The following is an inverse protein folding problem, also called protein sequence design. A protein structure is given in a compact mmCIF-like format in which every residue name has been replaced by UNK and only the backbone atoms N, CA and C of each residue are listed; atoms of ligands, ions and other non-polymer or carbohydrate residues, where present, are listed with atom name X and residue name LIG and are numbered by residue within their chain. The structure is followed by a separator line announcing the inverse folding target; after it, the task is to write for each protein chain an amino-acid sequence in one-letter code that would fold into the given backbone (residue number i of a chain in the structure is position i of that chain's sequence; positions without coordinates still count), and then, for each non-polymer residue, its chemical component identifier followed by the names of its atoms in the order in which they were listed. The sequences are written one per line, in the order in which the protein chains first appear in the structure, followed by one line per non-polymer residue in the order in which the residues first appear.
data_IF_252698048177
#
_entry.id   IF_252698048177
#
_cell.length_a   1.000
_cell.length_b   1.000
_cell.length_c   1.000
_cell.angle_alpha   90.00
_cell.angle_beta   90.00
_cell.angle_gamma   90.00
#
_symmetry.space_group_name_H-M   'P 1'
#
loop_
_entity.id
_entity.type
_entity.pdbx_description
1 polymer ?
#
# COMPACT_ATOMS: atom_id res chain seq x y z
N UNK A 1 -1.52 -13.79 -22.07
CA UNK A 1 -1.48 -13.72 -23.42
C UNK A 1 -1.97 -12.25 -24.06
N UNK A 2 -3.01 -11.87 -23.51
CA UNK A 2 -3.70 -10.62 -23.64
C UNK A 2 -2.67 -9.31 -23.76
N UNK A 3 -1.77 -9.14 -22.16
CA UNK A 3 -0.92 -8.04 -21.70
C UNK A 3 0.39 -8.53 -22.96
N UNK A 4 0.88 -9.53 -23.23
CA UNK A 4 1.61 -9.29 -24.25
C UNK A 4 1.48 -9.09 -25.66
N UNK A 5 -0.10 -9.32 -25.95
CA UNK A 5 -0.09 -9.17 -27.63
C UNK A 5 -0.34 -7.29 -27.29
N UNK A 6 -1.44 -7.28 -25.89
CA UNK A 6 -1.18 -5.58 -26.45
C UNK A 6 -0.04 -4.50 -26.38
N UNK A 7 0.71 -5.03 -25.57
CA UNK A 7 2.43 -4.44 -25.64
C UNK A 7 3.08 -4.83 -26.86
N UNK A 8 2.87 -5.36 -27.84
CA UNK A 8 3.69 -5.76 -28.90
C UNK A 8 2.75 -4.35 -29.94
N UNK A 9 1.76 -4.41 -29.91
CA UNK A 9 0.87 -3.87 -30.62
C UNK A 9 1.16 -2.07 -30.28
N UNK A 10 2.18 -2.23 -29.59
CA UNK A 10 1.37 -0.36 -28.61
C UNK A 10 2.91 -0.71 -29.16
N UNK A 11 4.02 -1.51 -29.57
CA UNK A 11 4.99 -0.83 -29.79
C UNK A 11 5.45 -0.10 -30.89
N UNK A 12 4.60 0.04 -31.72
CA UNK A 12 4.44 1.26 -33.04
C UNK A 12 4.46 2.20 -32.06
N UNK A 13 3.63 2.50 -31.25
CA UNK A 13 3.78 3.72 -30.51
C UNK A 13 4.95 4.50 -29.95
N UNK A 14 6.46 4.00 -29.70
CA UNK A 14 6.90 4.10 -28.67
C UNK A 14 7.91 5.26 -29.05
N UNK A 15 7.43 6.03 -30.17
CA UNK A 15 7.99 7.39 -30.79
C UNK A 15 6.85 8.68 -30.12
N UNK A 16 5.90 8.41 -29.66
CA UNK A 16 5.11 9.45 -28.76
C UNK A 16 5.04 9.26 -27.18
N UNK A 17 5.17 10.56 -27.26
CA UNK A 17 4.58 10.64 -25.96
C UNK A 17 3.33 9.76 -25.01
N UNK A 18 3.91 8.86 -24.02
CA UNK A 18 2.64 8.01 -23.54
C UNK A 18 0.85 8.79 -23.80
N UNK A 19 0.18 8.23 -23.96
CA UNK A 19 -1.43 8.35 -23.81
C UNK A 19 -2.14 8.96 -22.49
N UNK A 20 -3.24 9.43 -23.05
CA UNK A 20 -3.84 9.74 -21.57
C UNK A 20 -3.57 8.86 -20.28
N UNK A 21 -3.04 9.56 -19.15
CA UNK A 21 -2.82 8.33 -18.17
C UNK A 21 -4.05 8.50 -17.61
N UNK A 22 -5.13 9.18 -18.09
CA UNK A 22 -6.61 9.82 -17.30
C UNK A 22 -7.21 8.15 -17.38
N UNK A 23 -7.25 8.14 -18.62
CA UNK A 23 -7.75 6.60 -19.47
C UNK A 23 -7.54 5.46 -18.58
N UNK A 24 -6.04 4.89 -17.99
CA UNK A 24 -5.86 4.11 -17.25
C UNK A 24 -6.09 4.48 -16.25
N UNK A 25 -6.19 5.75 -15.45
CA UNK A 25 -6.88 5.80 -13.91
C UNK A 25 -8.38 5.86 -14.12
N UNK A 26 -8.96 6.24 -14.97
CA UNK A 26 -10.72 5.97 -14.87
C UNK A 26 -11.37 4.40 -15.21
N UNK A 27 -10.26 3.94 -15.97
CA UNK A 27 -10.09 2.10 -15.16
C UNK A 27 -9.88 1.97 -15.06
N UNK A 28 -8.88 1.71 -13.84
CA UNK A 28 -8.54 1.74 -12.56
C UNK A 28 -9.86 1.76 -11.23
N UNK A 29 -10.19 2.37 -11.07
CA UNK A 29 -11.00 3.54 -10.86
C UNK A 29 -12.78 3.06 -11.07
N UNK A 30 -13.06 2.67 -12.36
CA UNK A 30 -14.29 2.05 -12.71
C UNK A 30 -13.99 0.80 -12.30
N UNK A 31 -13.16 -0.19 -12.24
CA UNK A 31 -12.74 -1.62 -11.50
C UNK A 31 -13.14 -1.40 -10.36
N UNK A 32 -12.55 -0.36 -9.15
CA UNK A 32 -12.52 -0.62 -8.01
C UNK A 32 -13.64 0.31 -7.62
N UNK A 33 -14.75 0.60 -8.22
CA UNK A 33 -16.06 1.33 -7.60
C UNK A 33 -15.87 2.81 -7.15
N UNK A 34 -14.47 3.27 -7.36
CA UNK A 34 -13.99 5.01 -6.74
C UNK A 34 -13.98 5.49 -7.99
N UNK A 35 -13.92 7.30 -7.19
CA UNK A 35 -13.56 8.20 -8.40
C UNK A 35 -11.81 8.26 -8.90
N UNK A 36 -12.08 9.09 -10.04
CA UNK A 36 -10.71 8.94 -10.66
C UNK A 36 -9.57 10.06 -9.82
N UNK A 37 -10.13 10.97 -8.76
CA UNK A 37 -9.53 11.32 -7.92
C UNK A 37 -8.80 10.69 -6.75
N UNK A 38 -9.46 9.59 -6.76
CA UNK A 38 -9.00 8.90 -5.06
C UNK A 38 -7.82 7.69 -5.93
N UNK A 39 -7.82 7.23 -7.28
CA UNK A 39 -6.43 6.96 -7.81
C UNK A 39 -5.31 7.30 -8.13
N UNK A 40 -4.18 7.00 -7.40
CA UNK A 40 -2.96 6.83 -8.39
C UNK A 40 -2.17 6.13 -9.18
N UNK A 41 -1.81 5.74 -10.25
CA UNK A 41 -1.15 5.16 -11.12
C UNK A 41 0.33 5.21 -11.24
N UNK A 42 1.40 4.10 -10.85
CA UNK A 42 2.85 4.28 -10.67
C UNK A 42 3.64 3.34 -11.60
N UNK A 43 4.76 3.56 -11.37
CA UNK A 43 5.61 3.00 -11.77
C UNK A 43 6.13 1.70 -10.80
N UNK A 44 5.11 0.49 -10.76
CA UNK A 44 5.06 -0.01 -9.51
C UNK A 44 4.54 0.19 -8.14
N UNK A 45 4.28 0.00 -7.28
CA UNK A 45 3.75 -0.04 -5.68
C UNK A 45 4.68 0.81 -5.18
N UNK A 46 5.94 0.40 -5.47
CA UNK A 46 6.97 0.90 -4.91
C UNK A 46 7.17 2.61 -5.36
N UNK A 47 6.39 3.17 -6.11
CA UNK A 47 6.37 4.57 -6.30
C UNK A 47 5.70 5.15 -5.30
N UNK A 48 4.47 4.50 -4.90
CA UNK A 48 3.66 4.78 -4.43
C UNK A 48 4.36 4.52 -2.28
N UNK A 49 5.00 3.78 -2.22
CA UNK A 49 5.87 3.28 -1.10
C UNK A 49 6.43 4.57 -0.68
N UNK A 50 7.25 5.42 -1.86
CA UNK A 50 8.23 6.43 -1.88
C UNK A 50 7.47 7.80 -1.30
N UNK A 51 6.57 7.80 -2.14
CA UNK A 51 6.09 9.10 -1.81
C UNK A 51 5.45 9.03 -0.87
N UNK A 52 4.84 8.20 0.25
CA UNK A 52 4.47 8.36 1.03
C UNK A 52 5.58 8.41 2.49
N UNK A 53 6.69 7.50 2.00
CA UNK A 53 7.80 7.48 3.10
C UNK A 53 8.83 9.53 3.12
N UNK A 54 8.14 10.11 1.74
CA UNK A 54 8.84 11.41 1.71
C UNK A 54 7.69 12.42 2.56
N UNK A 55 6.44 11.68 2.40
CA UNK A 55 5.54 13.12 2.83
C UNK A 55 5.83 13.07 4.53
N UNK A 56 6.04 12.18 5.13
CA UNK A 56 5.95 11.72 6.49
C UNK A 56 7.24 12.84 6.80
N UNK A 57 8.34 12.68 6.01
CA UNK A 57 9.21 13.22 6.45
C UNK A 57 9.24 14.88 6.49
N UNK A 58 8.37 15.42 5.33
CA UNK A 58 7.86 16.49 4.94
C UNK A 58 7.76 17.36 6.30
N UNK A 59 6.92 16.52 6.82
CA UNK A 59 6.10 17.10 8.31
C UNK A 59 6.68 16.64 9.27
N UNK A 60 8.09 16.22 9.53
CA UNK A 60 8.98 15.93 10.78
C UNK A 60 8.68 14.31 10.96
N UNK A 61 7.87 13.99 10.63
CA UNK A 61 7.10 12.56 11.37
C UNK A 61 7.89 11.34 11.37
N UNK A 62 7.65 10.41 12.16
CA UNK A 62 7.91 9.14 12.41
C UNK A 62 7.48 7.87 11.57
N UNK A 63 7.84 6.95 11.69
CA UNK A 63 6.71 6.17 10.88
C UNK A 63 7.08 4.53 11.84
N UNK A 64 6.00 3.77 12.21
CA UNK A 64 5.36 2.73 13.15
C UNK A 64 5.47 1.55 12.19
N UNK A 65 5.96 0.70 11.95
CA UNK A 65 6.05 -0.47 11.14
C UNK A 65 5.98 -1.92 12.17
N UNK A 66 5.67 -2.72 11.59
CA UNK A 66 6.06 -4.33 12.34
C UNK A 66 7.38 -4.61 12.32
N UNK A 67 8.46 -5.59 12.48
CA UNK A 67 9.36 -6.18 12.09
C UNK A 67 9.73 -7.57 12.45
N UNK A 68 9.40 -8.05 11.12
CA UNK A 68 9.85 -7.50 10.01
C UNK A 68 8.53 -7.26 8.78
N UNK A 69 9.08 -6.69 8.40
CA UNK A 69 8.36 -6.20 7.03
C UNK A 69 8.61 -5.58 5.92
N UNK A 70 7.97 -5.74 4.46
CA UNK A 70 8.27 -5.21 3.34
C UNK A 70 9.14 -3.70 3.60
N UNK A 71 10.33 -3.21 2.85
CA UNK A 71 11.40 -2.12 3.80
C UNK A 71 10.95 -0.97 2.81
N UNK A 72 10.34 -0.28 1.59
CA UNK A 72 10.16 -0.03 0.81
C UNK A 72 9.83 1.36 1.22
N UNK A 73 9.17 1.39 1.82
CA UNK A 73 8.65 2.63 2.61
C UNK A 73 9.06 3.13 3.58
N UNK A 74 9.75 2.36 4.79
CA UNK A 74 10.83 2.15 5.83
C UNK A 74 11.73 2.64 5.22
N UNK A 75 12.25 2.20 4.48
CA UNK A 75 13.96 2.55 3.74
C UNK A 75 13.87 4.10 3.39
N UNK A 76 12.65 4.17 2.39
CA UNK A 76 12.71 6.35 1.56
C UNK A 76 12.28 6.68 2.98
N UNK A 77 11.67 6.68 4.23
CA UNK A 77 11.65 7.33 5.31
C UNK A 77 12.77 7.75 5.92
N UNK A 78 13.40 6.79 5.84
CA UNK A 78 15.00 6.24 7.27
C UNK A 78 15.36 7.17 6.07
N UNK A 79 15.98 7.09 5.13
CA UNK A 79 17.01 7.89 3.84
C UNK A 79 16.47 9.29 3.97
N UNK A 80 15.48 9.90 4.21
CA UNK A 80 14.71 11.34 4.53
C UNK A 80 15.07 11.92 5.69
N UNK A 81 15.53 10.86 7.10
CA UNK A 81 16.06 11.37 8.35
C UNK A 81 14.55 11.30 8.83
N UNK A 82 13.56 10.19 8.50
CA UNK A 82 12.30 10.00 9.52
C UNK A 82 12.83 9.14 10.50
N UNK A 83 12.15 8.91 11.51
CA UNK A 83 12.19 7.88 12.66
C UNK A 83 11.19 6.88 12.16
N UNK A 84 12.07 5.77 12.70
CA UNK A 84 11.38 4.65 12.40
C UNK A 84 11.65 3.78 13.42
N UNK A 85 10.07 3.42 14.01
CA UNK A 85 9.84 2.39 14.87
C UNK A 85 9.26 1.45 14.85
N UNK A 86 10.26 0.43 15.30
CA UNK A 86 9.89 -1.09 14.83
C UNK A 86 9.13 -2.28 15.85
N UNK A 87 8.17 -2.61 15.98
CA UNK A 87 7.55 -3.41 15.96
C UNK A 87 7.86 -4.73 15.93
N UNK A 88 8.36 -5.81 16.98
CA UNK A 88 8.52 -7.04 16.52
C UNK A 88 7.37 -7.77 16.53
N UNK A 89 6.71 -8.64 15.40
CA UNK A 89 6.11 -9.29 15.53
C UNK A 89 5.73 -10.67 16.48
N UNK A 90 5.10 -10.64 16.83
CA UNK A 90 4.39 -12.01 18.10
C UNK A 90 5.65 -13.34 17.67
N UNK A 91 6.17 -13.95 18.73
CA UNK A 91 7.58 -14.18 18.41
C UNK A 91 7.02 -15.93 18.59
N UNK A 92 6.22 -16.13 18.61
CA UNK A 92 5.00 -17.60 18.69
C UNK A 92 4.36 -17.60 17.44
N UNK A 93 3.24 -17.13 17.14
CA UNK A 93 2.39 -16.68 15.68
C UNK A 93 3.06 -16.09 14.92
N UNK A 94 4.16 -15.13 14.09
CA UNK A 94 4.72 -14.56 13.49
C UNK A 94 3.76 -13.49 13.24
N UNK A 95 2.62 -13.24 13.50
CA UNK A 95 1.21 -12.39 13.47
C UNK A 95 2.37 -11.08 13.50
N UNK A 96 1.35 -9.67 13.21
CA UNK A 96 1.48 -9.12 13.28
C UNK A 96 0.75 -8.05 14.60
N UNK A 97 1.41 -7.65 15.64
CA UNK A 97 0.88 -7.04 17.08
C UNK A 97 -0.02 -5.97 17.04
N UNK A 98 -0.95 -5.65 16.21
CA UNK A 98 -1.80 -4.09 16.48
C UNK A 98 -1.86 -3.89 17.78
N UNK A 99 -1.58 -4.18 18.84
CA UNK A 99 -2.12 -3.76 20.07
C UNK A 99 -0.43 -2.85 20.33
N UNK A 100 0.31 -3.80 20.22
CA UNK A 100 1.47 -3.06 20.41
C UNK A 100 1.83 -2.04 19.47
N UNK A 101 1.50 -2.42 18.36
CA UNK A 101 1.78 -1.02 16.97
C UNK A 101 1.14 -0.09 17.57
N UNK A 102 -0.49 -0.21 17.91
CA UNK A 102 -0.91 1.15 18.98
C UNK A 102 -0.55 1.80 20.16
N UNK A 103 0.67 0.90 20.77
CA UNK A 103 1.07 1.43 22.06
C UNK A 103 2.36 2.13 21.67
N UNK A 104 3.16 1.62 20.97
CA UNK A 104 4.74 2.38 20.00
C UNK A 104 3.73 3.72 18.92
N UNK A 105 2.80 4.07 18.91
CA UNK A 105 2.39 5.54 17.94
C UNK A 105 2.95 6.80 19.47
N UNK A 106 3.16 7.71 18.84
CA UNK A 106 3.86 8.86 19.24
C UNK A 106 3.76 9.71 18.52
N UNK A 107 3.73 11.25 19.24
CA UNK A 107 3.00 12.63 19.24
C UNK A 107 3.28 12.88 17.82
N UNK A 108 4.95 12.66 17.22
CA UNK A 108 5.41 12.77 16.28
C UNK A 108 5.31 11.64 15.31
N UNK A 109 4.37 10.90 15.48
CA UNK A 109 3.99 9.13 14.52
C UNK A 109 3.56 10.22 13.59
N UNK A 110 3.60 10.05 12.38
CA UNK A 110 2.99 10.30 10.95
C UNK A 110 2.18 9.29 10.21
N UNK A 111 3.02 8.15 10.35
CA UNK A 111 2.26 7.04 9.23
C UNK A 111 2.58 5.92 10.46
N UNK A 112 1.67 4.61 10.27
CA UNK A 112 2.17 3.56 10.67
C UNK A 112 1.66 2.60 8.93
N UNK A 113 2.33 2.07 9.22
CA UNK A 113 2.54 1.14 7.90
C UNK A 113 2.16 -0.17 7.92
N UNK A 114 1.71 -0.98 7.31
CA UNK A 114 1.32 -2.37 7.28
C UNK A 114 1.48 -2.76 6.10
N UNK A 115 1.95 -4.19 5.62
CA UNK A 115 1.81 -5.24 4.90
C UNK A 115 0.71 -6.23 4.97
N UNK A 116 0.05 -6.03 4.22
CA UNK A 116 -1.46 -7.00 4.46
C UNK A 116 -1.79 -7.63 3.00
N UNK A 117 -1.17 -9.21 2.93
CA UNK A 117 -0.65 -9.86 3.40
C UNK A 117 0.83 -9.64 3.77
N UNK A 118 1.46 -9.65 5.29
CA UNK A 118 3.07 -9.30 5.64
C UNK A 118 3.79 -10.03 4.51
N UNK A 119 5.31 -9.68 4.72
CA UNK A 119 6.41 -9.95 3.56
C UNK A 119 7.83 -9.24 4.13
N UNK A 120 8.59 -10.59 4.80
CA UNK A 120 8.54 -11.57 4.25
C UNK A 120 8.00 -12.73 5.23
N UNK A 121 7.29 -12.91 6.36
CA UNK A 121 6.25 -13.65 6.73
C UNK A 121 5.08 -13.29 6.35
N UNK A 122 4.74 -14.72 5.79
CA UNK A 122 2.99 -14.69 4.95
C UNK A 122 1.85 -14.68 6.03
N UNK A 123 2.22 -13.75 7.19
CA UNK A 123 0.98 -13.71 7.88
C UNK A 123 -0.01 -12.50 7.35
N UNK A 124 -1.71 -12.82 7.73
CA UNK A 124 -2.35 -11.89 7.62
C UNK A 124 -2.96 -11.40 9.29
N UNK A 125 -3.24 -10.20 8.29
CA UNK A 125 -4.42 -9.58 9.84
C UNK A 125 -5.28 -9.80 9.45
N UNK A 126 -5.98 -9.81 11.09
CA UNK A 126 -7.86 -10.31 11.18
C UNK A 126 -8.33 -9.52 10.57
N UNK A 127 -9.41 -9.18 9.33
CA UNK A 127 -10.09 -8.07 8.84
C UNK A 127 -10.78 -7.62 9.99
N UNK A 128 -11.60 -7.86 10.95
CA UNK A 128 -11.91 -6.78 11.68
C UNK A 128 -11.03 -5.86 12.31
N UNK A 129 -10.20 -6.88 12.97
CA UNK A 129 -8.99 -6.27 13.92
C UNK A 129 -8.22 -5.29 13.08
N UNK A 130 -7.92 -5.29 11.86
CA UNK A 130 -7.40 -4.30 10.60
C UNK A 130 -8.43 -3.38 10.90
N UNK A 131 -9.64 -3.21 10.51
CA UNK A 131 -10.41 -2.78 10.38
C UNK A 131 -10.85 -1.39 11.64
N UNK A 132 -10.69 -2.03 12.52
CA UNK A 132 -11.20 -1.29 13.93
C UNK A 132 -9.81 -0.19 13.98
N UNK A 133 -8.62 -1.08 14.16
CA UNK A 133 -7.28 -0.41 14.31
C UNK A 133 -6.90 0.75 12.80
N UNK A 134 -7.24 0.51 11.87
CA UNK A 134 -7.05 1.46 10.68
C UNK A 134 -8.47 2.62 10.93
N UNK A 135 -9.21 2.33 11.40
CA UNK A 135 -10.43 3.64 11.65
C UNK A 135 -10.19 4.46 12.91
N UNK A 136 -9.65 3.65 14.01
CA UNK A 136 -8.52 4.50 14.61
C UNK A 136 -7.77 5.46 14.63
N UNK A 137 -6.86 4.40 14.00
CA UNK A 137 -5.83 5.59 13.61
C UNK A 137 -5.64 6.91 12.55
N UNK A 138 -6.52 5.97 11.93
CA UNK A 138 -6.80 7.44 10.57
C UNK A 138 -7.10 8.47 11.01
N UNK A 139 -7.73 8.72 12.46
CA UNK A 139 -8.46 9.64 12.51
C UNK A 139 -7.08 10.81 12.58
N UNK A 140 -5.91 10.56 13.10
CA UNK A 140 -4.87 11.83 13.08
C UNK A 140 -3.94 11.24 12.26
N UNK A 141 -3.33 9.72 12.09
CA UNK A 141 -2.06 9.96 10.94
C UNK A 141 -2.66 9.19 9.99
N UNK A 142 -1.74 9.08 9.30
CA UNK A 142 -1.65 7.86 7.94
C UNK A 142 -1.47 6.78 8.28
N UNK A 143 -2.71 5.82 7.63
CA UNK A 143 -2.61 4.59 7.67
C UNK A 143 -2.16 3.92 6.54
N UNK A 144 -0.70 3.36 5.89
CA UNK A 144 -0.60 2.87 4.88
C UNK A 144 -0.68 1.65 5.00
N UNK A 145 -1.12 0.53 3.82
CA UNK A 145 -1.55 -0.77 4.01
C UNK A 145 -1.46 -1.25 2.28
N UNK A 146 -0.06 -2.29 2.24
CA UNK A 146 0.72 -2.43 1.42
C UNK A 146 -0.13 -3.79 0.92
N UNK A 147 -0.84 -4.13 -0.16
CA UNK A 147 -1.78 -5.03 -0.39
C UNK A 147 -1.09 -5.75 -1.67
N UNK A 148 0.35 -5.93 -1.74
CA UNK A 148 0.61 -6.44 -2.88
C UNK A 148 0.43 -8.16 -2.83
N UNK A 149 0.16 -8.60 -1.99
CA UNK A 149 -0.28 -10.30 -2.34
C UNK A 149 -2.15 -10.55 -1.83
N UNK A 150 -2.61 -9.27 -2.10
CA UNK A 150 -4.30 -9.86 -1.58
C UNK A 150 -4.70 -10.93 -2.10
N UNK A 151 -4.34 -10.77 -3.39
CA UNK A 151 -5.58 -11.76 -4.64
C UNK A 151 -4.72 -13.23 -4.27
N UNK A 152 -3.83 -13.47 -3.44
CA UNK A 152 -3.43 -14.75 -3.00
C UNK A 152 -4.07 -15.46 -2.07
N UNK A 153 -4.39 -14.44 -1.41
CA UNK A 153 -5.06 -14.77 0.04
C UNK A 153 -6.63 -15.47 -0.37
N UNK A 154 -6.63 -16.88 0.23
CA UNK A 154 -7.65 -17.92 0.58
C UNK A 154 -8.10 -18.14 2.01
N UNK A 155 -8.64 -16.80 2.66
CA UNK A 155 -8.94 -17.18 3.85
C UNK A 155 -10.07 -16.58 4.67
N UNK A 156 -10.86 -16.92 5.19
CA UNK A 156 -12.04 -16.16 5.62
C UNK A 156 -11.84 -14.79 6.92
N UNK A 157 -10.99 -15.01 6.94
CA UNK A 157 -10.27 -14.08 8.07
C UNK A 157 -9.87 -12.98 7.23
N UNK A 158 -9.66 -13.12 6.13
CA UNK A 158 -8.99 -11.67 5.35
C UNK A 158 -10.11 -10.83 4.75
N UNK A 159 -9.93 -9.44 4.59
CA UNK A 159 -10.77 -8.77 3.85
C UNK A 159 -9.50 -7.60 3.41
N UNK A 160 -9.95 -7.38 2.61
CA UNK A 160 -9.08 -6.04 1.98
C UNK A 160 -9.75 -4.66 2.08
N UNK A 161 -9.44 -3.83 2.36
CA UNK A 161 -9.39 -2.77 3.08
C UNK A 161 -10.05 -1.24 2.29
N UNK A 162 -10.44 -1.89 1.09
CA UNK A 162 -10.56 -0.60 -0.01
C UNK A 162 -11.99 0.00 0.15
N UNK A 163 -13.00 -0.80 1.13
CA UNK A 163 -14.10 0.06 1.11
C UNK A 163 -14.40 0.83 2.18
N UNK A 164 -12.88 1.49 3.60
CA UNK A 164 -12.90 2.21 3.80
C UNK A 164 -12.53 3.47 2.99
N UNK A 165 -11.77 3.15 2.03
CA UNK A 165 -11.34 4.43 0.70
C UNK A 165 -13.02 4.54 0.34
N UNK A 166 -13.58 3.52 -0.62
CA UNK A 166 -14.48 3.94 -1.40
C UNK A 166 -15.76 4.74 -0.43
N UNK A 167 -15.77 4.32 0.92
CA UNK A 167 -16.73 5.16 1.97
C UNK A 167 -15.83 6.43 2.23
N UNK A 168 -14.94 6.95 2.07
CA UNK A 168 -14.40 7.94 2.00
C UNK A 168 -13.65 8.47 3.48
N UNK A 169 -13.11 7.46 4.33
CA UNK A 169 -12.44 7.57 5.68
C UNK A 169 -10.81 8.56 4.77
N UNK A 170 -10.82 9.15 5.69
CA UNK A 170 -9.74 9.91 5.05
C UNK A 170 -8.62 9.50 6.22
N UNK A 171 -7.06 9.61 5.73
CA UNK A 171 -5.69 9.17 6.12
C UNK A 171 -5.48 7.82 5.99
N UNK A 172 -6.76 7.02 4.92
CA UNK A 172 -6.21 5.76 4.78
C UNK A 172 -5.55 5.50 3.06
N UNK A 173 -4.27 5.03 3.02
CA UNK A 173 -3.88 4.86 1.72
C UNK A 173 -3.56 3.20 1.13
N UNK A 174 -4.06 2.61 0.43
CA UNK A 174 -3.99 1.18 -0.14
C UNK A 174 -2.91 1.19 -0.98
N UNK A 175 -1.99 0.33 -0.85
CA UNK A 175 -1.22 -0.41 -2.45
C UNK A 175 -1.24 -1.28 -2.72
N UNK A 176 -1.43 -1.35 -4.30
CA UNK A 176 -1.66 -2.93 -4.90
C UNK A 176 -0.43 -2.75 -6.30
N UNK A 177 -0.17 -3.56 -6.60
CA UNK A 177 0.69 -4.18 -7.96
C UNK A 177 0.55 -4.81 -9.03
N UNK A 178 0.51 -4.56 -10.34
CA UNK A 178 0.19 -5.91 -11.08
C UNK A 178 1.85 -6.95 -11.22
N UNK A 179 2.51 -6.33 -10.43
CA UNK A 179 3.75 -7.05 -10.81
C UNK A 179 3.87 -8.77 -10.02
N UNK A 180 2.71 -9.34 -9.12
CA UNK A 180 2.43 -10.30 -8.21
C UNK A 180 1.78 -11.41 -9.17
N UNK A 181 0.42 -11.39 -9.05
CA UNK A 181 -0.59 -12.09 -9.20
C UNK A 181 -0.51 -12.21 -11.06
N UNK A 182 -0.27 -10.85 -11.40
CA UNK A 182 -1.02 -10.55 -12.56
C UNK A 182 0.31 -10.76 -13.79
N UNK A 183 1.61 -11.34 -12.97
CA UNK A 183 3.22 -11.62 -13.68
C UNK A 183 3.90 -10.71 -14.07
N UNK A 184 3.30 -8.71 -14.61
CA UNK A 184 3.55 -8.20 -14.73
C UNK A 184 4.75 -7.04 -14.31
N UNK A 185 5.64 -8.13 -13.62
CA UNK A 185 6.73 -7.14 -12.34
C UNK A 185 7.69 -6.46 -13.42
N UNK A 186 7.63 -7.15 -14.44
CA UNK A 186 8.68 -5.91 -15.69
C UNK A 186 8.37 -4.97 -16.39
N UNK A 187 7.07 -4.87 -16.53
CA UNK A 187 5.95 -3.45 -16.54
C UNK A 187 5.88 -2.66 -16.07
N UNK A 188 6.59 -2.50 -14.63
CA UNK A 188 6.09 -1.52 -13.61
C UNK A 188 5.40 -0.71 -13.19
N UNK A 189 3.52 -1.64 -13.15
CA UNK A 189 2.46 -1.05 -12.86
C UNK A 189 1.99 -1.38 -11.57
N UNK A 190 1.69 0.02 -10.93
CA UNK A 190 1.40 0.21 -9.29
C UNK A 190 0.34 0.76 -9.60
N UNK A 191 -0.76 1.04 -8.35
CA UNK A 191 -2.21 1.74 -7.74
C UNK A 191 -1.46 2.21 -6.45
N UNK A 192 -2.25 3.16 -5.91
CA UNK A 192 -2.19 3.45 -4.89
C UNK A 192 -4.11 4.05 -4.96
N UNK A 193 -4.24 4.21 -3.54
CA UNK A 193 -5.98 4.44 -3.52
C UNK A 193 -6.17 4.74 -2.32
N UNK A 194 -6.89 6.27 -1.79
CA UNK A 194 -6.99 6.96 -0.86
C UNK A 194 -8.23 8.09 -1.11
#
# INVERSE_FOLDING_TARGET
RVALQAMADSMKLTNQYGGDRRGLVSVVAGINEMPDDHVAVSTGSGEILRAAGRLVRMENGSVVCADPTYHDLIRYAERAGSKIIRVPVDADTKHVDLTAMHNAIRKDTRCVYLANPNNPIPSIIEKNALRDFALEVSKERMVFIDEAYFEFVDNDDYETMMDLVRNGHQNIIIARTASKIHGLAGMRVGFGFA
#
